data_IF_474103196488
#
_entry.id   IF_474103196488
#
_cell.length_a   1.000
_cell.length_b   1.000
_cell.length_c   1.000
_cell.angle_alpha   90.00
_cell.angle_beta   90.00
_cell.angle_gamma   90.00
#
_symmetry.space_group_name_H-M   'P 1'
#
loop_
_entity.id
_entity.type
_entity.pdbx_description
1 polymer ?
#
# COMPACT_ATOMS: atom_id res chain seq x y z
N UNK A 1 31.65 -13.03 31.80
CA UNK A 1 31.43 -13.34 30.44
C UNK A 1 29.89 -12.97 30.29
N UNK A 2 29.46 -11.85 30.38
CA UNK A 2 28.00 -11.74 30.63
C UNK A 2 27.96 -11.64 28.97
N UNK A 3 26.37 -11.86 28.95
CA UNK A 3 25.44 -11.56 28.39
C UNK A 3 25.16 -12.05 26.30
N UNK A 4 24.90 -13.52 26.47
CA UNK A 4 24.70 -13.87 25.07
C UNK A 4 23.09 -13.12 24.88
N UNK A 5 23.55 -12.09 25.07
CA UNK A 5 22.25 -11.50 23.83
C UNK A 5 22.28 -11.54 22.36
N UNK A 6 22.34 -12.99 22.30
CA UNK A 6 21.57 -13.15 20.65
C UNK A 6 19.56 -13.38 21.31
N UNK A 7 19.42 -12.40 20.95
CA UNK A 7 17.79 -11.89 21.53
C UNK A 7 17.77 -12.27 19.86
N UNK A 8 17.34 -13.47 19.33
CA UNK A 8 17.38 -14.00 18.18
C UNK A 8 15.58 -13.33 17.99
N UNK A 9 15.72 -12.07 17.53
CA UNK A 9 14.35 -11.59 16.50
C UNK A 9 14.29 -12.44 15.89
N UNK A 10 12.49 -12.94 17.00
CA UNK A 10 12.07 -13.87 16.16
C UNK A 10 10.99 -12.75 15.53
N UNK A 11 11.16 -12.78 13.59
CA UNK A 11 10.31 -11.79 13.27
C UNK A 11 8.82 -12.19 13.23
N UNK A 12 7.99 -11.53 13.78
CA UNK A 12 6.79 -11.69 14.09
C UNK A 12 5.85 -11.78 12.97
N UNK A 13 5.41 -12.95 12.68
CA UNK A 13 4.90 -13.71 11.08
C UNK A 13 4.00 -13.05 10.38
N UNK A 14 3.36 -11.69 10.98
CA UNK A 14 2.43 -11.08 10.18
C UNK A 14 2.64 -9.52 10.08
N UNK A 15 3.80 -9.47 10.07
CA UNK A 15 4.50 -8.40 10.00
C UNK A 15 4.47 -8.36 8.03
N UNK A 16 4.43 -9.20 7.19
CA UNK A 16 4.38 -9.41 6.05
C UNK A 16 2.77 -8.96 5.72
N UNK A 17 1.35 -8.94 6.27
CA UNK A 17 0.62 -8.80 6.31
C UNK A 17 0.20 -7.22 6.27
N UNK A 18 0.97 -6.67 6.91
CA UNK A 18 1.28 -5.34 7.45
C UNK A 18 1.76 -4.53 6.23
N UNK A 19 2.14 -5.14 5.40
CA UNK A 19 3.03 -4.53 4.67
C UNK A 19 2.33 -4.68 3.14
N UNK A 20 1.55 -5.71 2.85
CA UNK A 20 0.62 -6.31 1.74
C UNK A 20 -0.56 -5.29 1.81
N UNK A 21 -1.07 -5.37 3.16
CA UNK A 21 -2.34 -4.08 3.43
C UNK A 21 -1.79 -3.21 2.69
N UNK A 22 -0.58 -2.30 3.12
CA UNK A 22 -0.76 -0.95 3.40
C UNK A 22 -0.10 -0.63 1.51
N UNK A 23 0.66 -1.57 0.43
CA UNK A 23 0.87 -2.14 -0.63
C UNK A 23 -0.05 -1.63 -1.34
N UNK A 24 -1.63 -2.53 -0.80
CA UNK A 24 -2.65 -2.83 -1.48
C UNK A 24 -3.51 -1.47 -1.16
N UNK A 25 -3.38 -0.53 -0.37
CA UNK A 25 -4.21 0.75 -0.27
C UNK A 25 -3.13 1.59 -1.06
N UNK A 26 -1.99 1.51 -1.52
CA UNK A 26 -0.98 2.66 -2.60
C UNK A 26 -1.10 2.28 -3.46
N UNK A 27 -1.04 1.05 -4.46
CA UNK A 27 -2.06 0.71 -5.67
C UNK A 27 -3.16 0.97 -5.63
N UNK A 28 -4.16 0.99 -5.21
CA UNK A 28 -5.31 1.30 -5.57
C UNK A 28 -5.50 3.10 -5.31
N UNK A 29 -4.68 3.24 -4.69
CA UNK A 29 -4.68 4.92 -4.87
C UNK A 29 -3.88 5.35 -5.90
N UNK A 30 -3.22 4.77 -6.44
CA UNK A 30 -2.30 4.92 -7.75
C UNK A 30 -2.98 4.71 -8.84
N UNK A 31 -3.71 3.52 -8.94
CA UNK A 31 -4.96 3.65 -9.69
C UNK A 31 -6.14 5.01 -10.08
N UNK A 32 -6.48 5.11 -8.85
CA UNK A 32 -7.44 6.19 -8.31
C UNK A 32 -6.43 7.42 -9.05
N UNK A 33 -5.53 7.39 -8.91
CA UNK A 33 -4.75 8.71 -9.00
C UNK A 33 -4.80 9.19 -10.46
N UNK A 34 -4.16 7.92 -11.74
CA UNK A 34 -4.28 8.01 -12.82
C UNK A 34 -5.16 8.21 -13.67
N UNK A 35 -6.49 7.91 -12.89
CA UNK A 35 -7.98 7.82 -13.57
C UNK A 35 -8.02 9.14 -13.53
N UNK A 36 -8.27 9.76 -12.65
CA UNK A 36 -9.04 11.06 -12.02
C UNK A 36 -8.06 12.34 -12.38
N UNK A 37 -6.47 12.34 -12.26
CA UNK A 37 -5.64 13.09 -12.30
C UNK A 37 -4.79 13.47 -13.09
N UNK A 38 -5.35 12.80 -14.65
CA UNK A 38 -4.50 13.18 -16.12
C UNK A 38 -4.14 14.19 -16.12
N UNK A 39 -4.77 15.08 -16.14
CA UNK A 39 -4.67 16.48 -16.60
C UNK A 39 -4.10 17.59 -15.16
N UNK A 40 -3.96 16.66 -14.23
CA UNK A 40 -3.11 17.66 -13.08
C UNK A 40 -1.92 18.31 -13.50
N UNK A 41 -1.72 19.25 -13.19
CA UNK A 41 -0.07 19.64 -13.58
C UNK A 41 0.79 19.97 -12.30
N UNK A 42 -0.18 19.89 -11.07
CA UNK A 42 0.82 20.14 -9.67
C UNK A 42 1.35 18.70 -9.06
N UNK A 43 2.41 18.52 -8.51
CA UNK A 43 2.62 17.36 -7.93
C UNK A 43 2.03 17.09 -6.71
N UNK A 44 1.26 15.82 -6.37
CA UNK A 44 0.71 15.80 -5.24
C UNK A 44 -0.91 15.65 -5.53
N UNK A 45 -1.73 15.03 -4.36
CA UNK A 45 -3.46 14.91 -4.57
C UNK A 45 -4.07 15.64 -5.22
N UNK A 46 -4.48 15.32 -6.35
CA UNK A 46 -5.65 16.12 -6.96
C UNK A 46 -6.80 16.07 -6.16
N UNK A 47 -7.40 17.49 -6.68
CA UNK A 47 -9.05 17.46 -6.17
C UNK A 47 -9.81 16.73 -6.02
N UNK A 48 -9.83 15.81 -7.11
CA UNK A 48 -11.21 15.07 -7.36
C UNK A 48 -10.61 13.71 -6.51
N UNK A 49 -9.52 13.39 -6.43
CA UNK A 49 -8.82 12.22 -5.36
C UNK A 49 -9.73 12.33 -3.83
N UNK A 50 -9.88 14.19 -3.09
CA UNK A 50 -10.36 14.00 -2.32
C UNK A 50 -11.43 13.91 -1.79
N UNK A 51 -12.38 14.14 -2.83
CA UNK A 51 -13.50 14.04 -2.55
C UNK A 51 -14.50 13.12 -3.68
N UNK A 52 -13.44 12.02 -3.77
CA UNK A 52 -13.86 10.87 -4.60
C UNK A 52 -15.03 9.80 -3.67
N UNK A 53 -15.36 9.04 -4.11
CA UNK A 53 -16.58 8.68 -3.12
C UNK A 53 -16.06 7.30 -2.36
N UNK A 54 -15.67 6.95 -1.24
CA UNK A 54 -15.30 5.62 -0.82
C UNK A 54 -15.96 4.56 -1.19
N UNK A 55 -17.22 4.42 -1.37
CA UNK A 55 -17.18 3.21 -1.55
C UNK A 55 -17.32 2.48 -3.45
N UNK A 56 -17.11 3.83 -3.95
CA UNK A 56 -16.86 3.56 -5.13
C UNK A 56 -15.20 2.95 -5.28
N UNK A 57 -14.26 3.67 -4.67
CA UNK A 57 -12.85 3.48 -4.02
C UNK A 57 -12.57 2.36 -4.12
N UNK A 58 -13.67 1.46 -2.37
CA UNK A 58 -13.70 -0.05 -2.24
C UNK A 58 -13.30 -0.83 -3.58
N UNK A 59 -15.12 -0.06 -3.94
CA UNK A 59 -15.14 -1.29 -5.25
C UNK A 59 -14.37 -1.50 -6.42
N UNK A 60 -14.13 -0.35 -6.97
CA UNK A 60 -13.48 -0.11 -8.02
C UNK A 60 -12.21 -0.26 -8.00
N UNK A 61 -11.27 -0.24 -7.06
CA UNK A 61 -9.62 0.09 -6.93
C UNK A 61 -9.00 -0.82 -5.90
N UNK A 62 -9.67 -0.52 -4.83
CA UNK A 62 -9.09 -1.38 -3.28
C UNK A 62 -9.28 -3.05 -3.52
N UNK A 63 -10.66 -3.39 -4.00
CA UNK A 63 -11.26 -5.00 -4.39
C UNK A 63 -10.54 -5.70 -5.20
N UNK A 64 -9.62 -4.17 -6.50
CA UNK A 64 -9.33 -5.12 -8.14
C UNK A 64 -7.56 -4.63 -8.10
N UNK A 65 -6.87 -4.59 -7.06
CA UNK A 65 -5.97 -4.60 -6.59
C UNK A 65 -5.12 -6.31 -6.90
N UNK A 66 -3.88 -6.32 -7.89
CA UNK A 66 -3.27 -7.31 -7.76
C UNK A 66 -1.93 -7.21 -7.62
N UNK A 67 -1.28 -7.72 -6.96
CA UNK A 67 0.49 -8.23 -7.26
C UNK A 67 1.27 -8.96 -6.21
N UNK A 68 2.16 -9.53 -7.03
CA UNK A 68 2.89 -10.65 -6.38
C UNK A 68 4.30 -10.02 -5.58
N UNK A 69 3.97 -10.40 -4.25
CA UNK A 69 5.47 -10.46 -3.58
C UNK A 69 6.74 -10.86 -3.98
N UNK A 70 7.29 -10.08 -4.82
CA UNK A 70 8.83 -10.75 -4.79
C UNK A 70 9.70 -10.19 -3.95
N UNK A 71 9.75 -9.34 -3.06
CA UNK A 71 10.30 -8.55 -2.95
C UNK A 71 10.54 -9.25 -0.98
N UNK A 72 11.06 -10.68 -0.78
CA UNK A 72 10.95 -11.46 0.24
C UNK A 72 12.19 -11.90 0.09
N UNK A 73 12.56 -12.16 -0.85
CA UNK A 73 13.69 -13.33 -1.03
C UNK A 73 15.06 -12.99 -1.52
N UNK A 74 14.78 -11.82 -1.11
CA UNK A 74 16.57 -11.41 -1.47
C UNK A 74 17.16 -10.51 -0.52
#
# INVERSE_FOLDING_TARGET
>A
MNEIIDVIYEQESKVQFVVDAVYAFALALHNLYRDLCKDYRKSGVCPAMTQYDGGDFYKKYLLNVSFTETWLIT
#
